data_IF_784537691416
#
_entry.id   IF_784537691416
#
_cell.length_a   1.000
_cell.length_b   1.000
_cell.length_c   1.000
_cell.angle_alpha   90.00
_cell.angle_beta   90.00
_cell.angle_gamma   90.00
#
_symmetry.space_group_name_H-M   'P 1'
#
loop_
_entity.id
_entity.type
_entity.pdbx_description
1 polymer ?
#
# COMPACT_ATOMS: atom_id res chain seq x y z
N UNK A 1 -1.48 2.12 -1.87
CA UNK A 1 -2.06 2.93 -2.95
C UNK A 1 -0.84 3.45 -3.75
N UNK A 2 -1.80 3.22 -5.05
CA UNK A 2 -1.34 3.86 -6.11
C UNK A 2 -1.05 2.97 -7.96
N UNK A 3 -0.21 3.33 -8.35
CA UNK A 3 -0.01 2.67 -9.99
C UNK A 3 0.69 1.03 -9.76
N UNK A 4 -0.13 0.24 -9.97
CA UNK A 4 0.96 -1.26 -9.97
C UNK A 4 1.98 -1.29 -11.33
N UNK A 5 2.90 -1.25 -10.48
CA UNK A 5 4.18 -1.36 -11.37
C UNK A 5 5.30 -2.07 -10.58
N UNK A 6 5.83 -2.99 -11.03
CA UNK A 6 6.94 -3.69 -10.21
C UNK A 6 7.72 -2.91 -9.07
N UNK A 7 8.41 -1.87 -9.15
CA UNK A 7 8.56 -0.71 -8.34
C UNK A 7 7.98 -0.33 -7.23
N UNK A 8 7.05 -1.08 -6.96
CA UNK A 8 5.68 -0.53 -5.91
C UNK A 8 6.01 -1.47 -4.98
N UNK A 9 6.62 -2.75 -4.97
CA UNK A 9 6.99 -3.87 -4.33
C UNK A 9 5.68 -4.58 -3.61
N UNK A 10 4.42 -4.67 -4.53
CA UNK A 10 3.14 -5.01 -3.71
C UNK A 10 2.89 -6.58 -3.48
N UNK A 11 4.05 -7.16 -4.65
CA UNK A 11 4.57 -8.76 -4.39
C UNK A 11 5.02 -8.65 -2.82
N UNK A 12 5.67 -8.21 -2.11
CA UNK A 12 6.46 -8.25 -1.31
C UNK A 12 5.18 -8.25 -0.10
N UNK A 13 4.51 -7.27 -0.02
CA UNK A 13 3.12 -7.19 0.41
C UNK A 13 2.28 -8.73 0.34
N UNK A 14 2.28 -9.08 -0.48
CA UNK A 14 1.30 -10.62 -0.64
C UNK A 14 2.18 -11.11 0.00
N UNK A 15 3.76 -11.62 0.03
CA UNK A 15 4.39 -12.34 0.97
C UNK A 15 3.70 -12.12 2.11
N UNK A 16 4.43 -10.55 2.66
CA UNK A 16 3.59 -10.38 4.09
C UNK A 16 2.67 -11.16 4.41
N UNK A 17 1.65 -10.96 3.43
CA UNK A 17 -0.03 -11.46 3.92
C UNK A 17 -0.09 -12.67 4.02
N UNK A 18 0.52 -13.70 3.88
CA UNK A 18 0.54 -14.95 3.96
C UNK A 18 1.02 -15.19 5.58
N UNK A 19 1.63 -14.28 6.00
CA UNK A 19 2.77 -14.38 7.71
C UNK A 19 1.63 -14.28 8.54
N UNK A 20 0.75 -13.17 8.17
CA UNK A 20 0.24 -12.78 9.73
C UNK A 20 -1.50 -13.07 9.05
N UNK A 21 -2.08 -14.08 9.84
CA UNK A 21 -3.52 -14.95 9.30
C UNK A 21 -4.28 -13.22 10.33
N UNK A 22 -5.18 -13.58 9.37
CA UNK A 22 -6.20 -12.61 9.70
C UNK A 22 -6.48 -11.01 9.18
N UNK A 23 -5.11 -10.71 8.68
CA UNK A 23 -4.68 -9.88 8.13
C UNK A 23 -5.53 -9.60 6.54
N UNK A 24 -5.88 -8.09 6.31
CA UNK A 24 -6.69 -8.06 4.93
C UNK A 24 -6.14 -6.89 4.28
N UNK A 25 -5.51 -6.98 3.05
CA UNK A 25 -5.07 -6.63 1.87
C UNK A 25 -6.09 -5.02 1.24
N UNK A 26 -6.15 -4.09 1.24
CA UNK A 26 -6.60 -3.64 0.26
C UNK A 26 -5.69 -2.79 -0.73
N UNK A 27 -5.95 -3.01 -2.31
CA UNK A 27 -4.83 -2.77 -2.89
C UNK A 27 -5.55 -1.58 -3.73
N UNK A 28 -5.51 -0.58 -3.48
CA UNK A 28 -6.26 0.90 -4.52
C UNK A 28 -5.32 1.36 -5.58
N UNK A 29 -5.72 1.20 -6.94
CA UNK A 29 -4.67 1.90 -7.81
C UNK A 29 -4.72 0.45 -9.18
N UNK A 30 -3.99 1.06 -10.32
CA UNK A 30 -3.88 0.07 -11.34
C UNK A 30 -2.43 -0.01 -11.95
N UNK A 31 -2.44 -1.15 -12.96
CA UNK A 31 -1.42 -0.74 -13.82
C UNK A 31 -1.01 -1.81 -14.61
N UNK A 32 0.08 -1.89 -15.41
CA UNK A 32 0.50 -3.55 -16.32
C UNK A 32 1.00 -4.18 -15.20
N UNK A 33 1.49 -4.33 -14.22
CA UNK A 33 2.03 -4.76 -12.74
C UNK A 33 0.31 -5.59 -12.21
N UNK A 34 -0.75 -5.70 -12.45
CA UNK A 34 -1.82 -5.32 -11.92
C UNK A 34 -2.45 -7.71 -11.71
N UNK A 35 -2.30 -7.81 -13.37
CA UNK A 35 -2.66 -9.28 -13.54
C UNK A 35 -1.55 -10.03 -13.07
N UNK A 36 -0.15 -9.61 -13.33
CA UNK A 36 0.86 -10.15 -12.00
C UNK A 36 0.16 -10.71 -10.66
N UNK A 37 -0.05 -9.88 -10.31
CA UNK A 37 -0.43 -9.44 -8.97
C UNK A 37 -1.73 -10.41 -8.76
N UNK A 38 -2.52 -9.61 -9.38
CA UNK A 38 -4.21 -10.85 -9.05
C UNK A 38 -3.51 -12.68 -8.90
N UNK A 39 -2.68 -12.91 -9.88
CA UNK A 39 -2.25 -14.22 -10.55
C UNK A 39 -1.51 -15.13 -9.01
N UNK A 40 -1.01 -13.87 -8.70
CA UNK A 40 0.15 -14.40 -7.21
C UNK A 40 -0.74 -14.08 -5.70
N UNK A 41 -1.96 -13.53 -6.08
CA UNK A 41 -2.63 -13.42 -4.64
C UNK A 41 -3.61 -14.56 -4.92
N UNK A 42 -4.09 -15.69 -5.68
CA UNK A 42 -5.22 -16.25 -6.23
C UNK A 42 -5.51 -17.15 -4.57
N UNK A 43 -4.65 -17.50 -3.86
CA UNK A 43 -4.46 -18.26 -2.82
C UNK A 43 -4.82 -17.63 -1.89
N UNK A 44 -5.21 -16.24 -1.70
CA UNK A 44 -4.84 -15.23 -0.49
C UNK A 44 -6.54 -15.00 -0.63
N UNK A 45 -7.40 -15.20 -1.59
CA UNK A 45 -8.47 -15.25 -1.75
C UNK A 45 -9.40 -13.91 -1.12
N UNK A 46 -10.57 -13.72 -0.24
CA UNK A 46 -11.00 -12.36 -0.23
C UNK A 46 -10.09 -11.73 0.67
N UNK A 47 -8.69 -12.28 1.28
CA UNK A 47 -7.52 -11.18 2.10
C UNK A 47 -7.21 -10.30 1.32
N UNK A 48 -7.10 -10.48 0.10
CA UNK A 48 -6.47 -9.68 -1.21
C UNK A 48 -7.10 -9.57 -1.75
N UNK A 49 -8.08 -8.05 -1.84
CA UNK A 49 -8.87 -7.41 -2.48
C UNK A 49 -8.25 -6.12 -3.59
N UNK A 50 -8.06 -6.48 -5.25
CA UNK A 50 -7.57 -5.41 -6.02
C UNK A 50 -9.32 -4.59 -6.23
N UNK A 51 -9.18 -3.46 -5.44
CA UNK A 51 -9.90 -2.48 -6.10
C UNK A 51 -9.82 -1.37 -6.90
N UNK A 52 -8.74 -1.70 -7.91
CA UNK A 52 -9.02 -0.71 -9.09
C UNK A 52 -8.21 0.84 -8.69
N UNK A 53 -8.87 1.76 -9.83
CA UNK A 53 -8.82 3.29 -9.54
C UNK A 53 -9.83 3.73 -8.50
N UNK A 54 -9.16 4.70 -7.61
CA UNK A 54 -10.09 5.55 -6.72
C UNK A 54 -9.98 6.92 -7.01
N UNK A 55 -11.48 7.39 -6.64
CA UNK A 55 -11.17 9.11 -6.61
C UNK A 55 -10.46 9.69 -4.92
N UNK A 56 -10.31 10.77 -5.08
CA UNK A 56 -9.67 11.17 -3.85
C UNK A 56 -10.44 11.03 -2.41
N UNK A 57 -11.95 11.12 -2.89
CA UNK A 57 -13.21 11.15 -1.56
C UNK A 57 -12.75 9.10 -1.12
N UNK A 58 -12.63 8.68 -1.87
CA UNK A 58 -13.09 7.09 -1.80
C UNK A 58 -11.78 6.84 -1.34
N UNK A 59 -10.43 7.16 -1.93
CA UNK A 59 -8.68 6.94 -1.45
C UNK A 59 -9.24 7.27 0.77
N UNK A 60 -9.45 8.42 0.87
CA UNK A 60 -9.82 9.50 2.10
C UNK A 60 -10.59 8.60 3.29
N UNK A 61 -11.55 7.82 2.65
CA UNK A 61 -12.51 6.61 2.91
C UNK A 61 -11.98 5.84 3.42
N UNK A 62 -11.11 4.74 2.32
CA UNK A 62 -10.35 3.60 2.79
C UNK A 62 -9.27 3.64 3.53
N UNK A 63 -8.42 4.94 3.41
CA UNK A 63 -7.03 5.61 4.29
C UNK A 63 -7.76 5.48 5.97
N UNK A 64 -8.86 6.18 6.22
CA UNK A 64 -9.72 6.74 7.95
C UNK A 64 -10.27 4.85 7.79
N UNK A 65 -10.50 4.09 7.27
CA UNK A 65 -11.17 2.84 7.78
C UNK A 65 -9.64 1.66 7.91
N UNK A 66 -8.26 1.76 7.24
CA UNK A 66 -7.31 1.18 7.55
C UNK A 66 -6.66 1.22 8.82
N UNK A 67 -5.87 0.33 9.44
CA UNK A 67 -5.18 -0.08 10.45
C UNK A 67 -3.83 0.90 10.31
N UNK A 68 -3.52 0.49 8.95
CA UNK A 68 -2.05 1.12 8.48
C UNK A 68 -2.04 1.57 6.78
N UNK A 69 -1.32 2.26 6.55
CA UNK A 69 -0.90 2.12 5.02
C UNK A 69 0.26 1.59 4.95
N UNK A 70 0.69 0.56 4.18
CA UNK A 70 1.95 -0.15 3.48
C UNK A 70 2.43 0.13 2.44
N UNK A 71 3.42 1.03 2.72
CA UNK A 71 4.17 1.59 1.09
C UNK A 71 5.43 0.77 0.86
N UNK A 72 5.52 -0.48 0.23
CA UNK A 72 6.92 -1.85 0.07
C UNK A 72 7.55 -0.57 -0.62
N UNK A 73 7.79 0.27 -1.60
CA UNK A 73 7.90 0.33 -2.75
C UNK A 73 9.96 0.38 -2.89
N UNK A 74 10.26 -0.08 -3.74
CA UNK A 74 11.89 -0.28 -4.32
C UNK A 74 12.28 1.20 -4.43
N UNK A 75 11.56 2.45 -5.28
CA UNK A 75 11.73 3.35 -5.35
C UNK A 75 10.23 4.37 -5.87
N UNK A 76 10.61 5.48 -5.62
CA UNK A 76 9.42 6.78 -4.81
C UNK A 76 10.33 8.05 -5.05
N UNK A 77 9.86 9.06 -5.65
CA UNK A 77 10.10 10.43 -5.69
C UNK A 77 9.89 10.60 -4.00
N UNK A 78 8.46 11.42 -3.89
CA UNK A 78 7.45 11.83 -3.20
C UNK A 78 6.28 11.20 -2.98
N UNK A 79 5.89 10.45 -2.14
CA UNK A 79 5.00 9.44 -2.43
C UNK A 79 3.57 10.12 -1.66
N UNK A 80 2.81 10.96 -2.50
CA UNK A 80 1.86 11.74 -1.87
C UNK A 80 0.99 11.00 -0.85
N UNK A 81 0.57 9.75 -0.98
CA UNK A 81 0.28 8.69 -0.50
C UNK A 81 0.28 8.59 1.06
N UNK A 82 1.36 9.20 0.96
CA UNK A 82 1.91 9.09 2.76
C UNK A 82 1.42 10.01 3.64
N UNK A 83 1.71 11.29 2.94
CA UNK A 83 1.09 12.76 2.52
C UNK A 83 -0.88 12.42 3.66
N UNK A 84 -1.37 12.12 2.68
CA UNK A 84 -2.61 11.83 2.43
C UNK A 84 -2.69 10.68 3.66
N UNK A 85 -2.13 9.73 4.16
CA UNK A 85 -2.04 9.28 4.95
C UNK A 85 -2.07 9.93 6.80
N UNK A 86 -1.00 10.33 6.45
CA UNK A 86 -0.70 11.22 7.83
C UNK A 86 -1.50 12.43 8.38
N UNK A 87 -2.34 12.98 6.78
CA UNK A 87 -3.78 13.76 7.07
C UNK A 87 -5.31 13.03 7.56
N UNK A 88 -4.90 11.63 7.41
CA UNK A 88 -5.90 11.02 7.89
C UNK A 88 -5.63 10.46 9.41
N UNK A 89 -4.65 10.46 9.94
CA UNK A 89 -3.91 9.85 11.26
C UNK A 89 -3.92 8.66 11.03
N UNK A 90 -3.51 8.15 10.06
CA UNK A 90 -2.93 6.48 9.74
C UNK A 90 -1.70 6.35 9.70
N UNK A 91 -0.96 5.27 10.66
CA UNK A 91 0.13 4.93 11.00
C UNK A 91 0.58 4.73 9.43
N UNK A 92 2.13 4.88 8.87
CA UNK A 92 2.44 4.54 7.60
C UNK A 92 3.57 3.31 8.07
N UNK A 93 3.71 2.18 7.24
CA UNK A 93 4.97 1.03 7.60
C UNK A 93 5.36 1.18 5.77
N UNK A 94 6.36 2.02 6.17
CA UNK A 94 7.57 1.74 4.64
C UNK A 94 8.64 1.58 4.56
N UNK A 95 9.01 1.27 3.37
CA UNK A 95 10.46 0.94 3.11
C UNK A 95 11.35 1.70 2.84
N UNK A 96 12.49 1.91 3.64
CA UNK A 96 13.34 3.07 3.56
C UNK A 96 13.90 3.31 2.32
N UNK A 97 13.46 3.78 1.34
CA UNK A 97 14.27 3.98 0.16
C UNK A 97 13.83 5.47 -0.18
N UNK A 98 14.79 5.94 -1.50
CA UNK A 98 14.58 6.90 -1.83
C UNK A 98 14.05 8.32 -1.46
N UNK A 99 12.81 8.76 -1.34
CA UNK A 99 12.13 10.40 -0.34
C UNK A 99 11.58 9.99 0.73
N UNK A 100 11.39 8.58 0.90
CA UNK A 100 9.96 7.85 1.83
C UNK A 100 10.74 8.56 3.57
N UNK A 101 12.13 8.43 3.51
CA UNK A 101 12.57 9.23 4.76
C UNK A 101 12.68 10.23 5.15
N UNK A 102 12.89 11.30 4.43
CA UNK A 102 12.04 12.34 4.26
C UNK A 102 10.69 12.99 4.86
N UNK A 103 9.75 12.13 4.91
CA UNK A 103 8.01 12.68 5.29
C UNK A 103 8.19 11.45 6.28
N UNK A 104 8.60 9.56 6.43
CA UNK A 104 8.53 9.04 7.49
C UNK A 104 9.80 8.90 8.14
N UNK A 105 9.33 9.17 9.07
CA UNK A 105 10.41 9.10 10.37
C UNK A 105 9.97 8.20 11.37
N UNK A 106 10.50 6.91 11.50
CA UNK A 106 10.82 5.76 12.35
C UNK A 106 10.07 6.25 14.23
N UNK A 107 9.40 5.78 14.36
CA UNK A 107 8.52 6.24 15.79
C UNK A 107 8.22 7.26 15.43
N UNK A 108 7.76 8.00 15.04
CA UNK A 108 7.23 9.80 14.92
C UNK A 108 5.90 9.66 14.13
N UNK A 109 6.44 9.23 13.02
CA UNK A 109 5.07 9.44 11.68
C UNK A 109 5.28 8.32 11.26
N UNK A 110 5.21 7.49 11.61
CA UNK A 110 5.79 5.64 10.54
C UNK A 110 6.51 4.87 11.43
#
# INVERSE_FOLDING_TARGET
MGRLRIRKGVEVLLAALREVPGAVLRIAGDGEHRAALERAAADLGPAAAFLGTRDAAQVRTLLRGAAALVVPSIYEGMPLVVLEAMAAGVPVVASTVSGIPEVVVDGETG
#
